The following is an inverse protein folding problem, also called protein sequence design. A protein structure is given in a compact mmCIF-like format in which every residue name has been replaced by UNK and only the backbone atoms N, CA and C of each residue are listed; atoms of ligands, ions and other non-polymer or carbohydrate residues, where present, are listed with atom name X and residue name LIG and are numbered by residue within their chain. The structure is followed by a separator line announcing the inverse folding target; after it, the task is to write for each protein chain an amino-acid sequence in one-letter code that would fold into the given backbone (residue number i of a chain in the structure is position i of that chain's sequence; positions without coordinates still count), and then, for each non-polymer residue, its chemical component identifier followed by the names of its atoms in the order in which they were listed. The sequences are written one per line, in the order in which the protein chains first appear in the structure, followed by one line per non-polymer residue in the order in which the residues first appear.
data_IF_250976638462
#
_entry.id   IF_250976638462
#
_cell.length_a   1.000
_cell.length_b   1.000
_cell.length_c   1.000
_cell.angle_alpha   90.00
_cell.angle_beta   90.00
_cell.angle_gamma   90.00
#
_symmetry.space_group_name_H-M   'P 1'
#
loop_
_entity.id
_entity.type
_entity.pdbx_description
1 polymer ?
#
# COMPACT_ATOMS: atom_id res chain seq x y z
N UNK A 1 35.97 16.00 -42.86
CA UNK A 1 34.85 16.39 -42.29
C UNK A 1 34.19 15.10 -41.82
N UNK A 2 34.12 13.94 -42.60
CA UNK A 2 33.19 12.89 -42.30
C UNK A 2 33.38 12.37 -41.19
N UNK A 3 34.93 12.20 -40.90
CA UNK A 3 35.95 11.34 -39.18
C UNK A 3 35.15 12.14 -38.17
N UNK A 4 34.91 13.45 -38.34
CA UNK A 4 34.57 14.18 -37.22
C UNK A 4 32.98 14.06 -36.50
N UNK A 5 32.54 13.66 -38.50
CA UNK A 5 30.84 13.66 -37.92
C UNK A 5 30.61 12.41 -37.30
N UNK A 6 31.49 11.02 -37.70
CA UNK A 6 31.33 9.68 -37.24
C UNK A 6 31.67 9.94 -35.63
N UNK A 7 32.63 10.61 -34.93
CA UNK A 7 32.72 10.76 -33.54
C UNK A 7 31.75 11.56 -32.95
N UNK A 8 31.19 12.40 -33.33
CA UNK A 8 30.40 12.95 -32.93
C UNK A 8 28.90 11.84 -32.81
N UNK A 9 28.61 11.42 -33.69
CA UNK A 9 27.43 10.45 -33.32
C UNK A 9 28.05 9.21 -32.25
N UNK A 10 28.80 8.58 -32.27
CA UNK A 10 29.14 7.72 -31.38
C UNK A 10 29.25 8.44 -29.44
N UNK A 11 29.27 9.66 -29.80
CA UNK A 11 29.53 10.11 -28.10
C UNK A 11 28.00 10.39 -28.34
N UNK A 12 27.18 11.35 -29.05
CA UNK A 12 25.86 11.02 -28.68
C UNK A 12 25.59 9.67 -28.22
N UNK A 13 25.54 8.57 -29.38
CA UNK A 13 24.84 7.15 -28.58
C UNK A 13 24.96 6.72 -27.38
N UNK A 14 26.57 7.27 -27.50
CA UNK A 14 27.28 6.73 -26.01
C UNK A 14 26.12 7.63 -24.62
N UNK A 15 26.74 8.78 -24.52
CA UNK A 15 25.32 9.85 -23.84
C UNK A 15 24.07 9.21 -23.46
N UNK A 16 23.18 9.18 -24.60
CA UNK A 16 21.90 8.68 -24.62
C UNK A 16 22.11 7.13 -23.83
N UNK A 17 23.13 6.36 -24.28
CA UNK A 17 22.53 5.23 -23.34
C UNK A 17 22.99 4.99 -21.69
N UNK A 18 24.11 6.19 -21.17
CA UNK A 18 24.09 6.38 -19.95
C UNK A 18 22.79 7.32 -19.31
N UNK A 19 22.16 7.85 -19.81
CA UNK A 19 20.84 8.25 -19.12
C UNK A 19 19.84 7.52 -19.34
N UNK A 20 19.53 6.28 -19.96
CA UNK A 20 18.68 4.96 -19.29
C UNK A 20 19.49 4.34 -18.71
N UNK A 21 19.53 4.62 -17.34
CA UNK A 21 20.04 4.15 -15.95
C UNK A 21 18.41 2.72 -16.06
N UNK A 22 19.54 1.72 -15.53
CA UNK A 22 18.25 0.59 -15.14
C UNK A 22 17.36 1.18 -14.68
N UNK A 23 15.70 1.18 -15.08
CA UNK A 23 14.69 0.97 -14.57
C UNK A 23 14.70 -0.05 -13.30
N UNK A 24 15.01 0.03 -11.76
CA UNK A 24 14.92 -0.19 -10.80
C UNK A 24 13.66 -0.95 -10.74
N UNK A 25 13.22 -2.20 -11.47
CA UNK A 25 12.16 -3.22 -11.37
C UNK A 25 11.89 -3.20 -10.00
N UNK A 26 10.63 -3.21 -9.50
CA UNK A 26 10.55 -3.45 -7.97
C UNK A 26 10.57 -4.82 -8.18
N UNK A 27 11.44 -5.43 -7.76
CA UNK A 27 11.96 -6.84 -8.07
C UNK A 27 12.54 -7.80 -6.43
N UNK A 28 11.27 -8.78 -5.94
CA UNK A 28 11.34 -9.20 -4.93
C UNK A 28 12.42 -10.99 -5.46
N UNK A 29 12.99 -11.35 -5.41
CA UNK A 29 13.61 -12.44 -5.49
C UNK A 29 13.29 -13.53 -4.72
N UNK A 30 12.15 -13.81 -3.71
CA UNK A 30 11.67 -14.71 -3.06
C UNK A 30 10.65 -14.57 -3.75
N UNK A 31 9.85 -13.93 -4.76
CA UNK A 31 8.64 -13.93 -4.69
C UNK A 31 8.88 -12.74 -5.92
N UNK A 32 9.16 -13.59 -7.15
CA UNK A 32 9.40 -12.79 -8.74
C UNK A 32 7.80 -12.25 -9.15
N UNK A 33 7.01 -13.05 -9.38
CA UNK A 33 5.78 -12.73 -9.71
C UNK A 33 4.33 -12.43 -8.76
N UNK A 34 5.32 -12.08 -7.34
CA UNK A 34 3.96 -12.20 -5.96
C UNK A 34 3.96 -10.59 -6.36
N UNK A 35 2.27 -9.73 -5.86
CA UNK A 35 2.26 -8.76 -6.42
C UNK A 35 0.80 -8.47 -5.64
N UNK A 36 0.75 -7.37 -5.35
CA UNK A 36 -0.83 -6.91 -4.63
C UNK A 36 -1.53 -6.09 -6.25
N UNK A 37 -2.78 -6.49 -6.29
CA UNK A 37 -3.77 -6.31 -7.23
C UNK A 37 -4.73 -5.20 -6.71
N UNK A 38 -4.97 -4.08 -7.21
CA UNK A 38 -5.96 -2.63 -7.08
C UNK A 38 -6.82 -3.20 -7.86
N UNK A 39 -8.00 -3.65 -7.69
CA UNK A 39 -8.65 -3.39 -9.02
C UNK A 39 -9.66 -2.28 -8.48
N UNK A 40 -10.64 -1.30 -9.43
CA UNK A 40 -11.34 -0.22 -9.26
C UNK A 40 -12.47 -0.60 -10.89
N UNK A 41 -13.82 -0.92 -10.00
CA UNK A 41 -14.78 -1.14 -10.87
C UNK A 41 -15.91 -0.32 -10.77
N UNK A 42 -15.82 0.23 -11.77
CA UNK A 42 -17.42 1.47 -11.47
C UNK A 42 -18.80 0.91 -11.79
N UNK A 43 -19.43 0.85 -11.28
CA UNK A 43 -20.50 -0.24 -11.24
C UNK A 43 -21.94 0.56 -11.79
N UNK A 44 -21.14 2.17 -11.06
CA UNK A 44 -22.74 2.53 -11.43
C UNK A 44 -22.51 4.04 -11.49
N UNK A 45 -22.98 4.75 -12.73
CA UNK A 45 -23.15 6.29 -12.74
C UNK A 45 -24.12 7.00 -12.15
N UNK A 46 -23.45 8.08 -11.65
CA UNK A 46 -24.50 8.95 -10.87
C UNK A 46 -24.34 10.57 -12.11
N UNK A 47 -25.50 11.25 -11.19
CA UNK A 47 -25.06 12.65 -12.03
C UNK A 47 -24.03 13.59 -12.35
N UNK A 48 -23.33 13.37 -11.32
CA UNK A 48 -22.37 14.13 -10.62
C UNK A 48 -21.06 13.62 -10.83
N UNK A 49 -20.75 12.26 -11.16
CA UNK A 49 -19.70 11.31 -11.07
C UNK A 49 -20.03 9.49 -10.95
N UNK A 50 -19.61 9.06 -10.45
CA UNK A 50 -19.88 7.13 -9.78
C UNK A 50 -19.50 6.77 -9.06
N UNK A 51 -20.15 5.81 -8.97
CA UNK A 51 -20.11 4.71 -7.80
C UNK A 51 -19.33 3.73 -7.94
N UNK A 52 -17.81 3.75 -7.53
CA UNK A 52 -17.36 2.57 -7.59
C UNK A 52 -16.48 1.31 -6.47
N UNK A 53 -16.54 0.04 -6.58
CA UNK A 53 -16.27 -1.09 -5.61
C UNK A 53 -14.74 -1.11 -6.02
N UNK A 54 -13.43 -0.44 -5.03
CA UNK A 54 -12.03 -0.86 -4.65
C UNK A 54 -11.86 -1.91 -4.11
N UNK A 55 -11.28 -3.08 -5.08
CA UNK A 55 -10.78 -4.23 -4.45
C UNK A 55 -9.24 -5.22 -4.21
N UNK A 56 -8.49 -5.18 -3.08
CA UNK A 56 -7.03 -5.38 -3.13
C UNK A 56 -7.40 -6.64 -2.91
N UNK A 57 -6.27 -7.27 -3.95
CA UNK A 57 -5.90 -9.02 -3.65
C UNK A 57 -4.72 -8.69 -3.43
N UNK A 58 -4.28 -9.54 -2.69
CA UNK A 58 -2.51 -9.88 -2.08
C UNK A 58 -2.24 -11.48 -3.04
N UNK A 59 -1.95 -11.59 -4.17
CA UNK A 59 -1.46 -12.17 -4.93
C UNK A 59 0.11 -12.88 -4.47
N UNK A 60 0.55 -12.40 -3.37
CA UNK A 60 2.31 -12.88 -2.91
C UNK A 60 2.18 -14.02 -2.54
N UNK A 61 2.61 -14.97 -2.54
CA UNK A 61 2.97 -16.39 -1.88
C UNK A 61 3.27 -16.37 -0.41
N UNK A 62 4.17 -15.30 0.00
CA UNK A 62 4.62 -15.59 1.06
C UNK A 62 4.96 -14.32 2.08
N UNK A 63 3.90 -13.58 1.07
CA UNK A 63 4.00 -12.07 1.90
C UNK A 63 2.57 -11.71 2.80
N UNK A 64 2.09 -11.29 3.92
CA UNK A 64 0.96 -11.20 4.29
C UNK A 64 1.01 -9.27 4.69
N UNK A 65 0.13 -9.06 4.60
CA UNK A 65 0.13 -7.18 5.42
C UNK A 65 -0.53 -7.74 6.62
N UNK A 66 0.45 -7.68 7.93
CA UNK A 66 -0.17 -7.78 8.91
C UNK A 66 -0.34 -6.21 9.84
N UNK A 67 -1.11 -6.36 10.87
CA UNK A 67 -1.01 -4.91 11.43
C UNK A 67 0.16 -3.81 11.08
N UNK A 68 -0.60 -2.96 11.38
CA UNK A 68 -1.53 -2.15 11.33
C UNK A 68 -2.51 -1.92 10.37
N UNK A 69 -2.01 -2.73 9.33
CA UNK A 69 -2.86 -3.14 7.87
C UNK A 69 -2.04 -2.01 6.77
N UNK A 70 -2.91 -1.88 5.09
CA UNK A 70 -2.84 -1.48 4.57
C UNK A 70 -3.49 0.05 4.43
N UNK A 71 -2.28 0.52 3.53
CA UNK A 71 -3.07 2.33 3.44
C UNK A 71 -2.51 2.14 2.10
N UNK A 72 -3.82 2.70 1.61
CA UNK A 72 -3.62 2.82 0.14
C UNK A 72 -4.57 4.47 -0.11
N UNK A 73 -3.49 5.02 -1.17
CA UNK A 73 -2.99 6.31 -1.74
C UNK A 73 -3.10 6.72 -2.85
N UNK A 74 -3.49 7.78 -4.08
CA UNK A 74 -4.04 8.20 -4.99
C UNK A 74 -3.97 9.64 -5.00
N UNK A 75 -3.65 9.91 -6.30
CA UNK A 75 -3.85 11.54 -6.81
C UNK A 75 -5.29 11.14 -7.89
N UNK A 76 -6.23 12.22 -7.20
CA UNK A 76 -7.49 12.28 -8.44
C UNK A 76 -6.95 13.03 -9.63
N UNK A 77 -7.24 12.62 -10.68
CA UNK A 77 -7.02 13.33 -12.30
C UNK A 77 -7.50 14.65 -12.04
N UNK A 78 -8.72 14.77 -11.62
CA UNK A 78 -9.27 16.13 -11.43
C UNK A 78 -9.43 16.97 -10.32
N UNK A 79 -10.85 17.27 -9.91
CA UNK A 79 -11.02 17.85 -8.13
C UNK A 79 -12.11 17.06 -7.57
N UNK A 80 -12.16 15.65 -7.81
CA UNK A 80 -13.20 14.85 -7.46
C UNK A 80 -13.08 14.24 -6.13
N UNK A 81 -14.10 14.26 -5.48
CA UNK A 81 -14.31 14.06 -4.02
C UNK A 81 -14.77 12.59 -4.01
N UNK A 82 -15.29 12.19 -2.66
CA UNK A 82 -15.36 11.13 -1.64
C UNK A 82 -17.57 11.79 -1.39
N UNK A 83 -18.46 11.84 -2.00
CA UNK A 83 -19.64 11.46 -1.35
C UNK A 83 -19.29 10.54 -0.15
N UNK A 84 -19.39 9.39 -0.01
CA UNK A 84 -19.49 8.90 0.59
C UNK A 84 -18.44 7.56 0.37
N UNK A 85 -18.35 6.64 1.38
CA UNK A 85 -17.18 5.71 1.49
C UNK A 85 -17.93 4.87 2.33
N UNK A 86 -18.10 3.14 2.21
CA UNK A 86 -18.44 1.78 2.61
C UNK A 86 -17.31 0.88 2.65
N UNK A 87 -16.88 0.36 4.12
CA UNK A 87 -16.17 -0.34 4.09
C UNK A 87 -14.54 -0.35 3.99
N UNK A 88 -14.09 1.09 3.94
CA UNK A 88 -13.11 1.75 4.45
C UNK A 88 -13.14 3.41 4.59
N UNK A 89 -12.31 3.86 5.02
CA UNK A 89 -12.29 4.88 5.63
C UNK A 89 -11.12 6.26 5.09
N UNK A 90 -11.39 7.17 4.90
CA UNK A 90 -9.86 7.89 4.33
C UNK A 90 -9.29 8.70 5.92
N UNK A 91 -8.44 8.76 6.08
CA UNK A 91 -7.46 9.02 7.10
C UNK A 91 -7.67 10.53 7.25
N UNK A 92 -8.11 10.93 5.93
CA UNK A 92 -8.41 12.70 6.73
C UNK A 92 -9.39 13.34 5.91
N UNK A 93 -10.22 14.25 6.02
CA UNK A 93 -11.26 14.76 5.00
C UNK A 93 -10.67 15.82 4.82
N UNK A 94 -9.61 16.18 4.73
CA UNK A 94 -9.18 17.82 3.81
C UNK A 94 -9.98 19.02 4.51
N UNK A 95 -10.03 19.74 3.33
CA UNK A 95 -10.78 21.26 3.47
C UNK A 95 -11.97 20.76 2.32
N UNK A 96 -13.15 20.77 3.16
CA UNK A 96 -14.67 20.49 2.14
C UNK A 96 -15.42 22.28 2.93
N UNK A 97 -14.83 23.05 2.90
CA UNK A 97 -15.50 24.46 3.55
C UNK A 97 -16.11 25.00 2.28
N UNK A 98 -16.00 24.44 1.03
CA UNK A 98 -16.99 25.18 -0.24
C UNK A 98 -17.91 24.40 -0.39
N UNK A 99 -18.29 23.08 0.38
CA UNK A 99 -19.67 22.73 0.76
C UNK A 99 -20.20 23.40 2.01
N UNK A 100 -21.79 23.69 1.16
CA UNK A 100 -22.34 24.60 2.69
C UNK A 100 -23.47 23.50 2.61
N UNK A 101 -24.09 22.40 2.27
CA UNK A 101 -24.84 21.44 1.97
C UNK A 101 -24.83 20.49 2.69
N UNK A 102 -24.68 19.05 1.62
CA UNK A 102 -23.84 18.12 1.79
C UNK A 102 -22.69 18.02 2.09
N UNK A 103 -21.84 17.37 3.44
CA UNK A 103 -20.59 17.86 3.55
C UNK A 103 -20.04 16.15 2.71
N UNK A 104 -18.93 16.43 2.16
CA UNK A 104 -18.15 14.91 1.39
C UNK A 104 -17.78 14.43 2.38
N UNK A 105 -17.23 13.18 2.45
CA UNK A 105 -16.54 12.21 3.34
C UNK A 105 -15.07 12.71 2.59
N UNK A 106 -14.55 12.63 1.98
CA UNK A 106 -13.02 13.51 1.65
C UNK A 106 -12.89 14.20 -0.12
N UNK A 107 -12.38 15.77 1.11
CA UNK A 107 -12.00 16.14 -0.24
C UNK A 107 -10.52 16.83 -0.41
N UNK A 108 -9.67 15.81 -0.15
CA UNK A 108 -8.29 15.61 -0.41
C UNK A 108 -8.21 15.43 -1.73
N UNK A 109 -7.18 16.13 -2.61
CA UNK A 109 -6.75 15.69 -3.86
C UNK A 109 -5.61 14.15 -3.87
N UNK A 110 -4.85 13.98 -2.50
CA UNK A 110 -4.71 13.31 -2.42
C UNK A 110 -4.93 11.81 -1.19
N UNK A 111 -6.30 11.34 -1.50
CA UNK A 111 -6.90 10.56 -0.28
C UNK A 111 -5.97 9.33 0.38
N UNK A 112 -5.92 9.60 1.09
CA UNK A 112 -5.04 8.06 1.98
C UNK A 112 -6.44 7.12 2.42
N UNK A 113 -6.39 6.14 1.92
CA UNK A 113 -7.72 4.83 2.27
C UNK A 113 -7.01 4.14 3.42
N UNK A 114 -7.82 3.46 4.69
CA UNK A 114 -7.57 2.54 5.71
C UNK A 114 -8.31 1.90 5.16
N UNK A 115 -8.39 -0.19 5.84
CA UNK A 115 -9.73 -0.49 6.10
C UNK A 115 -10.31 -0.34 7.46
N UNK A 116 -11.39 -0.90 7.53
CA UNK A 116 -12.11 -0.50 8.59
C UNK A 116 -11.91 -1.55 9.97
N UNK A 117 -12.15 -1.97 11.10
CA UNK A 117 -11.31 -2.64 12.44
C UNK A 117 -12.79 -3.65 12.26
N UNK A 118 -11.88 -4.73 12.80
CA UNK A 118 -13.04 -5.83 13.12
C UNK A 118 -14.16 -5.25 14.16
N UNK A 119 -15.68 -5.45 14.19
CA UNK A 119 -16.24 -5.05 15.04
C UNK A 119 -16.99 -3.83 14.91
N UNK A 120 -16.50 -3.34 13.19
CA UNK A 120 -17.30 -2.39 12.72
C UNK A 120 -18.98 -2.74 12.70
N UNK A 121 -20.12 -1.68 12.50
CA UNK A 121 -21.37 -1.99 12.33
C UNK A 121 -21.43 -2.24 11.25
N UNK A 122 -22.78 -2.96 11.24
CA UNK A 122 -23.20 -3.78 9.81
C UNK A 122 -23.19 -2.70 8.33
N UNK A 123 -23.99 -1.71 8.95
CA UNK A 123 -24.61 -0.67 8.31
C UNK A 123 -23.07 0.13 7.40
N UNK A 124 -21.84 0.21 8.01
CA UNK A 124 -20.40 0.45 7.38
C UNK A 124 -19.90 -0.77 6.77
N UNK A 125 -20.30 -1.94 6.84
CA UNK A 125 -19.36 -2.93 6.28
C UNK A 125 -20.08 -3.00 4.29
N UNK A 126 -18.67 -3.38 3.79
CA UNK A 126 -18.99 -3.89 2.66
C UNK A 126 -17.90 -4.90 2.07
N UNK A 127 -18.61 -5.63 1.38
CA UNK A 127 -17.88 -7.17 1.22
C UNK A 127 -16.79 -7.48 2.29
N UNK A 128 -15.44 -7.79 1.65
CA UNK A 128 -14.36 -8.30 2.12
C UNK A 128 -13.79 -7.47 3.03
N UNK A 129 -14.47 -6.41 3.82
CA UNK A 129 -13.89 -4.79 4.66
C UNK A 129 -13.77 -5.75 6.17
N UNK A 130 -12.92 -4.77 6.94
CA UNK A 130 -13.11 -5.08 8.04
C UNK A 130 -12.03 -5.98 9.11
N UNK A 131 -11.02 -5.83 8.43
CA UNK A 131 -10.04 -6.79 9.18
C UNK A 131 -9.04 -5.65 9.82
N UNK A 132 -8.91 -4.81 9.71
CA UNK A 132 -8.21 -3.53 10.37
C UNK A 132 -7.28 -3.68 8.83
N UNK A 133 -7.16 -3.84 7.77
CA UNK A 133 -6.36 -3.85 6.59
C UNK A 133 -5.06 -4.86 6.57
N UNK A 134 -5.52 -5.83 7.83
CA UNK A 134 -4.85 -7.18 7.00
C UNK A 134 -5.57 -8.09 6.22
N UNK A 135 -4.45 -8.59 5.29
CA UNK A 135 -4.20 -9.72 4.34
C UNK A 135 -3.15 -10.55 4.49
N UNK A 136 -3.97 -11.93 4.17
CA UNK A 136 -2.90 -13.09 4.10
C UNK A 136 -2.54 -13.32 2.74
N UNK A 137 -1.53 -14.07 2.47
CA UNK A 137 -1.36 -14.50 1.42
C UNK A 137 -2.12 -15.18 0.33
N UNK A 138 -2.01 -15.36 -0.72
CA UNK A 138 -2.89 -15.78 -1.41
C UNK A 138 -3.27 -17.12 -1.79
N UNK A 139 -2.18 -17.51 -1.71
CA UNK A 139 -1.60 -19.21 -1.61
C UNK A 139 -2.53 -19.81 -0.12
N UNK A 140 -2.29 -18.94 0.92
CA UNK A 140 -2.58 -19.71 1.93
C UNK A 140 -3.87 -19.49 2.25
N UNK A 141 -4.64 -18.00 2.59
CA UNK A 141 -5.44 -18.44 2.73
C UNK A 141 -6.57 -17.23 1.87
N UNK A 142 -6.85 -17.69 0.44
CA UNK A 142 -7.63 -16.74 -0.73
C UNK A 142 -8.44 -15.84 0.22
N UNK A 143 -9.72 -16.60 0.89
CA UNK A 143 -10.70 -15.85 1.27
C UNK A 143 -10.09 -14.33 2.19
N UNK A 144 -9.07 -14.31 3.01
CA UNK A 144 -8.31 -13.27 3.65
C UNK A 144 -7.47 -12.62 3.38
N UNK A 145 -6.99 -13.22 1.77
CA UNK A 145 -6.12 -12.06 1.01
C UNK A 145 -7.11 -11.08 0.05
N UNK A 146 -8.19 -10.76 0.61
CA UNK A 146 -8.81 -9.90 -0.61
C UNK A 146 -9.49 -8.98 0.89
N UNK A 147 -9.76 -7.48 0.58
CA UNK A 147 -10.53 -6.45 1.45
C UNK A 147 -11.54 -5.94 0.28
N UNK A 148 -11.99 -4.99 0.49
CA UNK A 148 -13.05 -3.87 -0.68
C UNK A 148 -13.69 -3.60 -0.34
N UNK A 149 -13.71 -1.96 -0.73
CA UNK A 149 -14.40 -0.75 -0.17
C UNK A 149 -15.41 0.06 -1.11
N UNK A 150 -16.68 0.46 -1.14
CA UNK A 150 -17.21 0.95 -2.17
C UNK A 150 -17.01 2.55 -1.55
N UNK A 151 -17.21 3.32 -3.08
CA UNK A 151 -16.81 4.98 -2.82
C UNK A 151 -17.96 5.23 -3.61
N UNK A 152 -18.69 6.61 -3.53
CA UNK A 152 -19.02 6.82 -4.07
C UNK A 152 -18.44 8.43 -4.67
N UNK A 153 -17.84 8.77 -5.83
CA UNK A 153 -17.13 10.03 -6.27
C UNK A 153 -17.93 11.43 -6.94
N UNK A 154 -17.51 12.35 -6.66
CA UNK A 154 -18.08 13.14 -7.08
C UNK A 154 -17.31 13.91 -8.00
N UNK A 155 -17.99 15.30 -8.89
CA UNK A 155 -16.93 16.29 -9.44
C UNK A 155 -15.91 15.41 -10.51
N UNK A 156 -16.34 13.97 -10.70
CA UNK A 156 -15.76 13.26 -11.94
C UNK A 156 -16.56 13.13 -13.16
N UNK A 157 -16.17 12.48 -14.22
CA UNK A 157 -16.99 11.99 -15.21
C UNK A 157 -17.89 11.16 -15.06
N UNK A 158 -18.95 11.34 -16.07
CA UNK A 158 -20.37 10.33 -15.98
C UNK A 158 -20.53 9.42 -16.95
N UNK A 159 -19.24 9.08 -17.62
CA UNK A 159 -19.20 8.26 -18.67
C UNK A 159 -17.74 7.69 -18.99
N UNK A 160 -17.70 6.60 -19.47
CA UNK A 160 -16.34 6.17 -19.97
C UNK A 160 -15.52 6.88 -20.71
N UNK A 161 -15.89 8.01 -21.21
CA UNK A 161 -15.29 8.80 -22.17
C UNK A 161 -14.63 10.10 -21.00
N UNK A 162 -15.86 10.68 -20.22
CA UNK A 162 -15.23 11.72 -19.67
C UNK A 162 -14.79 11.29 -18.14
N UNK A 163 -14.60 10.18 -17.25
CA UNK A 163 -14.01 9.48 -16.50
C UNK A 163 -12.26 9.65 -16.69
N UNK A 164 -11.69 9.60 -15.98
CA UNK A 164 -10.22 9.88 -15.88
C UNK A 164 -9.86 8.68 -14.54
N UNK A 165 -9.25 7.41 -15.06
CA UNK A 165 -8.67 7.18 -13.88
C UNK A 165 -7.94 8.13 -12.79
N UNK A 166 -7.59 7.40 -11.62
CA UNK A 166 -6.80 7.71 -10.72
C UNK A 166 -5.50 7.73 -10.92
N UNK A 167 -4.21 8.70 -10.88
CA UNK A 167 -3.15 8.69 -10.97
C UNK A 167 -2.22 8.37 -9.59
N UNK A 168 -0.59 7.82 -9.48
CA UNK A 168 0.12 8.06 -8.53
C UNK A 168 -0.68 7.32 -7.55
N UNK A 169 -0.81 5.86 -7.97
CA UNK A 169 -1.00 5.34 -6.57
C UNK A 169 0.16 4.93 -5.66
N UNK A 170 -0.13 4.97 -4.18
CA UNK A 170 0.96 4.04 -3.21
C UNK A 170 0.41 3.24 -2.46
N UNK A 171 0.68 2.13 -2.29
CA UNK A 171 0.35 1.55 -1.09
C UNK A 171 1.54 1.23 0.43
N UNK A 172 1.17 1.29 1.40
CA UNK A 172 1.90 0.82 2.54
C UNK A 172 1.41 -0.43 2.94
N UNK A 173 2.12 -1.23 3.66
CA UNK A 173 1.82 -2.70 3.75
C UNK A 173 2.43 -3.59 5.01
N UNK A 174 2.60 -2.71 5.95
CA UNK A 174 2.59 -2.05 6.76
C UNK A 174 3.74 -0.94 6.59
N UNK A 175 4.79 -1.39 6.06
CA UNK A 175 5.93 -0.60 5.54
C UNK A 175 6.28 -0.25 4.55
N UNK A 176 7.27 0.23 3.90
CA UNK A 176 7.44 0.76 2.37
C UNK A 176 7.81 -0.27 1.62
N UNK A 177 8.51 -0.34 0.53
CA UNK A 177 8.72 -1.35 -0.34
C UNK A 177 7.85 -1.62 -1.43
N UNK A 178 6.73 -1.07 -1.71
CA UNK A 178 5.90 -0.98 -2.49
C UNK A 178 5.93 -0.13 -3.20
N UNK A 179 5.65 -0.70 -4.86
CA UNK A 179 6.11 0.39 -5.99
C UNK A 179 4.58 0.21 -6.80
N UNK A 180 3.56 0.80 -7.56
CA UNK A 180 2.39 0.96 -7.71
C UNK A 180 2.90 1.48 -9.55
N UNK A 181 2.29 0.75 -10.16
CA UNK A 181 2.19 1.14 -11.37
C UNK A 181 1.08 1.82 -12.17
N UNK A 182 0.93 2.30 -13.28
CA UNK A 182 -0.34 3.21 -13.95
C UNK A 182 -1.59 2.19 -14.15
N UNK A 183 -2.90 2.78 -13.73
CA UNK A 183 -4.17 1.92 -13.87
C UNK A 183 -4.08 1.68 -15.00
N UNK A 184 -4.64 0.51 -15.56
CA UNK A 184 -4.29 0.07 -16.55
C UNK A 184 -6.01 -0.30 -16.83
N UNK A 185 -6.48 -0.17 -18.32
CA UNK A 185 -8.15 -0.22 -18.13
C UNK A 185 -7.83 -1.77 -18.53
N UNK A 186 -9.11 -2.49 -17.88
CA UNK A 186 -9.02 -3.89 -18.27
C UNK A 186 -10.46 -4.13 -19.32
N UNK A 187 -10.21 -4.88 -20.79
CA UNK A 187 -11.28 -5.53 -21.05
C UNK A 187 -11.61 -6.49 -21.62
N UNK A 188 -12.96 -7.00 -21.39
CA UNK A 188 -13.86 -6.68 -21.09
C UNK A 188 -14.29 -6.05 -19.76
N UNK A 189 -14.80 -5.32 -19.14
CA UNK A 189 -14.94 -5.16 -17.66
C UNK A 189 -15.44 -5.93 -16.67
N UNK A 190 -15.07 -6.26 -15.66
CA UNK A 190 -15.49 -7.15 -14.49
C UNK A 190 -16.92 -7.45 -14.47
N UNK A 191 -17.61 -8.80 -14.20
CA UNK A 191 -18.68 -9.50 -14.44
C UNK A 191 -18.46 -9.78 -12.90
N UNK A 192 -20.08 -9.46 -12.79
CA UNK A 192 -20.40 -10.01 -11.27
C UNK A 192 -21.46 -11.21 -11.27
N UNK A 193 -21.30 -11.95 -10.61
CA UNK A 193 -22.59 -13.10 -10.62
C UNK A 193 -22.86 -12.71 -9.03
N UNK A 194 -24.13 -13.19 -9.13
CA UNK A 194 -24.92 -13.21 -7.97
C UNK A 194 -24.69 -14.59 -7.04
N UNK A 195 -24.39 -14.71 -5.66
CA UNK A 195 -24.64 -15.78 -4.87
C UNK A 195 -25.70 -17.19 -5.79
N UNK A 196 -26.78 -16.85 -6.27
CA UNK A 196 -27.31 -17.65 -6.75
C UNK A 196 -27.49 -18.02 -8.44
N UNK A 197 -26.48 -17.58 -8.50
CA UNK A 197 -25.75 -17.35 -10.02
C UNK A 197 -26.66 -16.99 -11.36
N UNK A 198 -28.18 -16.08 -11.22
CA UNK A 198 -28.91 -16.08 -11.37
C UNK A 198 -28.72 -14.64 -12.41
N UNK A 199 -28.09 -13.98 -11.48
CA UNK A 199 -27.73 -12.44 -11.90
C UNK A 199 -26.52 -11.92 -12.07
N UNK A 200 -25.87 -11.60 -13.68
CA UNK A 200 -24.56 -11.12 -14.08
C UNK A 200 -25.10 -9.97 -14.47
N UNK A 201 -24.14 -9.32 -13.42
CA UNK A 201 -23.55 -7.42 -13.64
C UNK A 201 -22.58 -7.28 -14.15
N UNK A 202 -22.20 -6.08 -14.89
CA UNK A 202 -21.06 -6.19 -15.69
C UNK A 202 -20.35 -4.52 -14.67
N UNK A 203 -19.48 -3.99 -14.52
CA UNK A 203 -18.96 -2.91 -14.12
C UNK A 203 -19.28 -2.50 -15.64
N UNK A 204 -18.98 -1.07 -15.75
CA UNK A 204 -19.31 0.63 -16.70
C UNK A 204 -17.67 0.13 -17.35
N UNK A 205 -16.95 0.38 -16.53
CA UNK A 205 -15.29 0.36 -16.36
C UNK A 205 -14.76 -0.16 -15.49
N UNK A 206 -13.62 -0.82 -16.05
CA UNK A 206 -12.47 -1.74 -15.12
C UNK A 206 -11.23 -1.15 -14.94
N UNK A 207 -10.55 -0.63 -13.81
CA UNK A 207 -9.02 -0.23 -13.92
C UNK A 207 -8.15 -1.52 -12.84
N UNK A 208 -7.37 -1.78 -13.47
CA UNK A 208 -6.39 -2.67 -12.51
C UNK A 208 -5.14 -1.68 -12.46
N UNK A 209 -4.44 -1.66 -11.15
CA UNK A 209 -3.41 -1.40 -10.53
C UNK A 209 -2.70 -2.37 -10.30
N UNK A 210 -1.49 -2.95 -10.31
CA UNK A 210 -0.51 -3.79 -10.05
C UNK A 210 0.70 -2.97 -9.28
N UNK A 211 0.70 -3.35 -7.91
CA UNK A 211 2.04 -2.60 -7.05
C UNK A 211 2.41 -3.96 -6.73
N UNK A 212 4.03 -3.65 -6.75
CA UNK A 212 4.62 -5.01 -6.41
C UNK A 212 6.14 -4.66 -5.36
N UNK A 213 6.70 -5.36 -4.66
CA UNK A 213 7.25 -5.10 -3.67
C UNK A 213 8.71 -5.70 -3.99
N UNK A 214 9.35 -4.35 -3.24
CA UNK A 214 11.32 -4.50 -3.47
C UNK A 214 11.83 -4.48 -1.99
N UNK A 215 13.26 -5.39 -1.66
CA UNK A 215 13.58 -5.46 -1.15
C UNK A 215 14.43 -4.05 -1.21
N UNK A 216 14.81 -3.32 -1.83
CA UNK A 216 15.71 -2.41 -2.69
C UNK A 216 15.22 -1.11 -1.88
N UNK A 217 13.53 -0.94 -2.44
CA UNK A 217 12.95 -0.22 -2.09
C UNK A 217 12.60 0.26 -0.59
N UNK A 218 12.24 -1.23 -0.20
CA UNK A 218 12.16 -1.18 1.91
C UNK A 218 13.05 -0.97 2.24
N UNK A 219 14.71 -1.38 2.15
CA UNK A 219 16.15 -1.09 3.00
C UNK A 219 15.65 0.17 2.55
N UNK A 220 15.52 1.60 1.83
CA UNK A 220 15.75 2.65 1.71
C UNK A 220 15.11 3.68 2.98
N UNK A 221 14.13 3.07 3.53
CA UNK A 221 13.42 3.17 4.88
C UNK A 221 14.26 2.38 6.01
N UNK A 222 14.28 3.00 6.60
CA UNK A 222 15.18 2.42 8.33
C UNK A 222 14.20 1.37 8.52
N UNK A 223 14.62 0.02 8.49
CA UNK A 223 14.03 -0.93 9.00
C UNK A 223 14.29 -1.34 10.51
N UNK A 224 13.39 -2.21 11.44
CA UNK A 224 14.13 -2.57 12.61
C UNK A 224 14.32 -3.55 12.11
N UNK A 225 15.72 -4.05 12.98
CA UNK A 225 16.13 -5.31 13.22
C UNK A 225 15.78 -5.51 13.73
N UNK A 226 15.13 -7.13 14.25
CA UNK A 226 14.34 -7.46 16.04
C UNK A 226 15.63 -8.96 15.78
N UNK A 227 16.58 -8.48 16.00
CA UNK A 227 17.71 -9.78 16.78
C UNK A 227 17.48 -10.24 18.23
N UNK A 228 17.04 -11.64 17.91
CA UNK A 228 16.89 -12.19 19.02
C UNK A 228 18.21 -12.44 19.80
N UNK A 229 18.56 -11.59 20.85
CA UNK A 229 19.80 -11.12 21.33
C UNK A 229 20.71 -12.47 21.53
N UNK A 230 19.93 -13.57 22.37
CA UNK A 230 20.43 -15.08 22.97
C UNK A 230 21.24 -15.66 21.25
N UNK A 231 20.95 -15.80 20.26
CA UNK A 231 21.24 -15.91 18.90
C UNK A 231 21.90 -15.19 17.96
N UNK A 232 22.25 -14.11 18.45
CA UNK A 232 23.11 -12.88 17.45
C UNK A 232 24.38 -13.28 17.35
N UNK A 233 25.00 -13.43 16.50
CA UNK A 233 26.78 -13.68 16.81
C UNK A 233 26.54 -13.05 15.02
N UNK A 234 27.39 -11.88 15.23
CA UNK A 234 28.00 -10.93 14.32
C UNK A 234 28.33 -11.67 12.66
N UNK A 235 29.01 -12.73 12.79
CA UNK A 235 29.26 -14.06 12.18
C UNK A 235 28.38 -14.32 11.18
N UNK A 236 27.06 -14.51 11.94
CA UNK A 236 26.22 -15.08 10.57
C UNK A 236 24.92 -14.62 10.43
N UNK A 237 24.86 -13.46 11.08
CA UNK A 237 23.60 -12.19 10.89
C UNK A 237 24.72 -10.75 10.91
N UNK A 238 25.28 -10.59 9.98
CA UNK A 238 25.94 -8.79 9.55
C UNK A 238 24.80 -7.86 9.52
N UNK A 239 24.00 -7.81 10.60
CA UNK A 239 23.29 -6.31 10.83
C UNK A 239 24.07 -5.00 11.86
N UNK A 240 25.18 -4.81 10.98
CA UNK A 240 26.06 -3.34 11.58
C UNK A 240 25.23 -2.36 12.17
N UNK A 241 24.22 -2.26 11.81
CA UNK A 241 23.20 -0.98 12.24
C UNK A 241 22.45 -1.50 12.32
N UNK A 242 21.61 -1.34 13.50
CA UNK A 242 20.16 -2.07 13.61
C UNK A 242 19.34 -0.51 14.00
N UNK A 243 18.75 0.07 13.41
CA UNK A 243 17.85 1.03 14.20
C UNK A 243 16.59 0.72 14.10
N UNK A 244 16.41 0.88 15.85
CA UNK A 244 14.88 0.69 16.01
C UNK A 244 14.23 1.88 16.19
N UNK A 245 12.51 2.18 16.25
CA UNK A 245 11.89 3.31 15.53
C UNK A 245 12.38 4.25 15.00
N UNK A 246 12.98 4.13 13.77
CA UNK A 246 13.30 5.54 12.97
C UNK A 246 12.31 6.36 12.01
N UNK A 247 10.75 5.94 12.57
CA UNK A 247 10.20 6.53 12.21
C UNK A 247 10.14 8.24 12.06
N UNK A 248 10.91 8.95 12.65
CA UNK A 248 11.05 10.22 12.88
C UNK A 248 12.12 10.68 12.44
N UNK A 249 13.26 9.83 11.44
CA UNK A 249 14.36 10.11 10.95
C UNK A 249 15.53 11.41 12.27
N UNK A 250 15.39 10.88 13.41
CA UNK A 250 16.16 11.53 14.47
C UNK A 250 17.17 10.57 14.35
N UNK A 251 18.66 11.65 14.93
CA UNK A 251 19.71 10.65 14.74
C UNK A 251 20.44 9.52 16.09
N UNK A 252 19.21 10.34 17.16
CA UNK A 252 19.00 9.72 18.29
C UNK A 252 18.33 8.89 18.56
N UNK A 253 17.65 7.93 17.33
CA UNK A 253 16.78 6.82 17.61
C UNK A 253 17.27 5.48 17.19
N UNK A 254 18.69 5.68 16.75
CA UNK A 254 19.98 4.17 16.33
C UNK A 254 20.20 4.33 17.42
N UNK A 255 19.81 2.48 18.13
CA UNK A 255 20.93 1.58 19.02
C UNK A 255 21.94 1.26 18.72
N UNK A 256 23.24 2.26 19.11
CA UNK A 256 24.71 2.02 18.80
C UNK A 256 24.95 0.85 19.62
N UNK A 257 26.11 -0.28 19.11
CA UNK A 257 27.13 -1.28 20.20
C UNK A 257 25.78 -2.57 20.84
N UNK A 258 26.25 -2.71 21.61
CA UNK A 258 25.19 -3.95 22.70
C UNK A 258 24.31 -3.60 23.36
N UNK A 259 23.44 -2.54 22.99
CA UNK A 259 22.34 -1.97 24.01
C UNK A 259 21.12 -2.90 23.12
N UNK A 260 20.26 -3.25 23.91
CA UNK A 260 19.36 -3.96 23.85
C UNK A 260 18.08 -3.45 22.91
N UNK A 261 18.05 -3.99 21.41
CA UNK A 261 16.91 -2.99 20.65
C UNK A 261 15.40 -2.75 21.28
N UNK A 262 15.08 -3.59 22.03
CA UNK A 262 13.52 -4.10 22.54
C UNK A 262 13.50 -2.41 23.38
N UNK A 263 14.15 -1.85 23.96
CA UNK A 263 14.83 -0.51 24.73
C UNK A 263 13.94 0.56 23.97
N UNK A 264 14.54 0.72 22.67
CA UNK A 264 14.33 1.95 21.41
C UNK A 264 12.87 1.55 21.01
N UNK A 265 12.20 0.12 21.09
CA UNK A 265 10.97 -0.16 20.06
C UNK A 265 9.79 -0.11 20.87
N UNK A 266 10.49 -0.20 22.30
CA UNK A 266 8.96 0.01 23.32
C UNK A 266 8.86 1.24 24.05
N UNK A 267 9.94 2.16 24.38
CA UNK A 267 9.85 3.20 24.90
C UNK A 267 9.99 4.38 24.39
N UNK A 268 10.79 3.99 22.87
CA UNK A 268 11.24 5.23 22.39
C UNK A 268 12.43 5.70 23.15
N UNK A 269 13.32 6.88 22.21
CA UNK A 269 14.36 7.36 22.56
C UNK A 269 14.46 8.12 23.98
N UNK A 270 14.96 7.71 24.67
CA UNK A 270 15.18 8.50 26.04
C UNK A 270 13.82 8.39 27.15
N UNK A 271 13.73 7.45 27.18
CA UNK A 271 12.51 7.29 28.66
C UNK A 271 13.49 5.79 29.23
N UNK A 272 13.60 6.03 30.44
CA UNK A 272 14.39 5.16 31.26
C UNK A 272 13.46 4.15 32.41
N UNK A 273 12.69 3.75 31.52
CA UNK A 273 11.56 2.06 32.37
C UNK A 273 11.64 1.52 31.74
N UNK A 274 12.68 0.64 31.50
CA UNK A 274 12.26 -0.81 30.67
C UNK A 274 12.60 -1.62 31.85
N UNK A 275 11.78 -2.50 30.93
CA UNK A 275 11.71 -3.71 31.69
C UNK A 275 13.37 -4.82 31.52
N UNK A 276 13.63 -5.32 31.45
CA UNK A 276 15.13 -5.92 31.11
C UNK A 276 14.48 -6.68 30.20
N UNK A 277 15.62 -6.89 29.35
CA UNK A 277 14.75 -8.20 28.03
C UNK A 277 14.97 -9.56 29.05
N UNK A 278 15.49 -10.08 29.78
CA UNK A 278 15.49 -11.27 30.67
C UNK A 278 13.92 -11.11 30.90
N UNK A 279 13.39 -10.23 31.54
CA UNK A 279 11.78 -10.50 31.83
C UNK A 279 11.22 -10.77 30.81
N UNK A 280 10.82 -10.03 30.00
CA UNK A 280 9.86 -10.44 28.24
C UNK A 280 10.41 -11.98 28.04
N UNK A 281 11.50 -12.50 27.85
CA UNK A 281 11.72 -14.09 27.57
C UNK A 281 10.93 -15.02 28.59
N UNK A 282 10.98 -14.82 29.70
CA UNK A 282 10.05 -15.64 30.61
C UNK A 282 8.65 -15.46 30.77
N UNK A 283 7.91 -14.51 30.07
CA UNK A 283 6.61 -14.62 29.75
C UNK A 283 6.49 -15.27 28.68
N UNK A 284 6.94 -14.87 27.69
CA UNK A 284 6.93 -16.11 26.16
C UNK A 284 7.28 -17.34 26.41
N UNK A 285 7.89 -18.09 27.67
CA UNK A 285 8.18 -19.77 27.30
C UNK A 285 7.01 -20.00 28.33
N UNK A 286 6.07 -19.15 28.78
CA UNK A 286 4.65 -19.57 29.06
C UNK A 286 3.84 -19.94 28.02
N UNK A 287 4.11 -19.51 27.23
CA UNK A 287 3.03 -19.58 25.30
C UNK A 287 2.96 -20.84 24.53
N UNK A 288 4.43 -21.83 25.19
CA UNK A 288 4.07 -22.95 24.25
C UNK A 288 3.95 -23.78 25.10
#
# INVERSE_FOLDING_TARGET
MARLLLGAAIALLAGVSFLLGPLAEAYDPLDPNGNITIKWDITQWTPDGYVAVVTIYNYQKYRHIQAPGWNLGWAWAKKEIFWSMVGGQATEQGDCSAFKGNIPHCCKREPKIVDLVPGTPYNMQFGNCCKGGVLTSWVQDPVNAVASFQITVGHSGTSNRTVKAPKNFTLRAPGPGYSCGLAQEVKPPTRFISLDGRRTTQAHATWNVTCTYSQFAAQRSPTCCVSLSSFYNETIVNCPKCACGCQNKRPGSCVEGNLPYLESVVNGPGKSNLTPLKSLWYDLSGLA
#
